data_IF_914055493723
#
_entry.id   IF_914055493723
#
_cell.length_a   1.000
_cell.length_b   1.000
_cell.length_c   1.000
_cell.angle_alpha   90.00
_cell.angle_beta   90.00
_cell.angle_gamma   90.00
#
_symmetry.space_group_name_H-M   'P 1'
#
loop_
_entity.id
_entity.type
_entity.pdbx_description
1 polymer ?
#
# COMPACT_ATOMS: atom_id res chain seq x y z
N UNK A 1 -15.98 7.68 6.57
CA UNK A 1 -14.93 6.41 7.77
C UNK A 1 -15.37 5.08 6.85
N UNK A 2 -14.25 4.44 6.83
CA UNK A 2 -14.28 3.12 6.08
C UNK A 2 -13.26 2.10 7.25
N UNK A 3 -14.21 1.34 7.37
CA UNK A 3 -13.84 0.06 8.28
C UNK A 3 -12.83 -1.18 8.14
N UNK A 4 -11.93 -1.69 8.93
CA UNK A 4 -11.25 -2.80 8.23
C UNK A 4 -10.76 -3.95 9.07
N UNK A 5 -10.81 -5.14 8.97
CA UNK A 5 -10.64 -5.58 10.34
C UNK A 5 -9.77 -7.66 9.52
N UNK A 6 -9.46 -8.28 10.59
CA UNK A 6 -8.55 -9.25 9.86
C UNK A 6 -9.92 -10.28 10.45
N UNK A 7 -9.67 -11.32 9.44
CA UNK A 7 -10.55 -12.31 9.67
C UNK A 7 -10.97 -12.96 10.49
N UNK A 8 -10.64 -13.16 11.52
CA UNK A 8 -10.94 -13.45 13.01
C UNK A 8 -11.46 -12.34 13.84
N UNK A 9 -11.72 -10.67 13.11
CA UNK A 9 -11.92 -9.48 13.82
C UNK A 9 -11.18 -9.38 15.30
N UNK A 10 -10.08 -10.04 15.48
CA UNK A 10 -9.48 -9.65 16.39
C UNK A 10 -8.39 -8.03 16.09
N UNK A 11 -8.02 -7.92 14.51
CA UNK A 11 -7.28 -6.85 14.47
C UNK A 11 -8.25 -5.95 13.88
N UNK A 12 -8.28 -4.32 14.36
CA UNK A 12 -9.52 -3.28 13.67
C UNK A 12 -8.96 -2.65 13.52
N UNK A 13 -9.59 -1.73 12.47
CA UNK A 13 -8.74 -0.16 11.77
C UNK A 13 -9.90 0.89 11.29
N UNK A 14 -9.73 1.83 10.90
CA UNK A 14 -10.65 2.54 10.41
C UNK A 14 -10.00 3.76 9.72
N UNK A 15 -10.50 4.20 8.69
CA UNK A 15 -9.82 5.33 7.87
C UNK A 15 -10.90 6.31 7.67
N UNK A 16 -10.56 7.33 7.14
CA UNK A 16 -11.16 8.39 6.89
C UNK A 16 -11.79 8.71 5.55
N UNK A 17 -10.27 8.51 4.78
CA UNK A 17 -10.64 8.24 3.19
C UNK A 17 -9.59 7.18 2.63
N UNK A 18 -10.09 7.12 1.36
CA UNK A 18 -8.46 6.38 0.38
C UNK A 18 -8.22 7.70 -1.03
N UNK A 19 -7.22 7.34 -0.64
CA UNK A 19 -5.93 8.61 -1.47
C UNK A 19 -5.99 7.92 -2.83
N UNK A 20 -5.59 6.62 -2.71
CA UNK A 20 -5.06 6.18 -4.49
C UNK A 20 -3.78 5.81 -4.43
N UNK A 21 -3.56 5.33 -5.25
CA UNK A 21 -3.93 4.28 -6.02
C UNK A 21 -4.67 3.27 -5.65
N UNK A 22 -5.47 2.25 -6.57
CA UNK A 22 -6.16 1.15 -6.39
C UNK A 22 -5.20 0.07 -6.91
N UNK A 23 -4.51 -0.31 -7.13
CA UNK A 23 -3.70 -1.44 -8.13
C UNK A 23 -3.85 -2.59 -7.86
N UNK A 24 -3.93 -3.59 -8.65
CA UNK A 24 -3.46 -4.78 -8.96
C UNK A 24 -2.18 -5.62 -9.05
N UNK A 25 -1.37 -5.72 -8.25
CA UNK A 25 -0.20 -5.99 -8.20
C UNK A 25 0.52 -7.32 -8.70
N UNK A 26 0.82 -7.76 -9.74
CA UNK A 26 1.13 -8.86 -9.85
C UNK A 26 2.43 -9.38 -9.44
N UNK A 27 3.30 -8.51 -8.84
CA UNK A 27 4.67 -9.13 -8.76
C UNK A 27 4.89 -10.34 -8.21
N UNK A 28 5.89 -10.95 -8.17
CA UNK A 28 5.74 -12.36 -7.24
C UNK A 28 6.03 -12.68 -5.73
N UNK A 29 6.30 -10.89 -4.63
CA UNK A 29 6.07 -10.75 -3.58
C UNK A 29 5.00 -10.50 -2.71
N UNK A 30 4.13 -9.53 -4.05
CA UNK A 30 2.65 -9.66 -3.27
C UNK A 30 1.91 -10.91 -4.05
N UNK A 31 2.21 -11.82 -4.76
CA UNK A 31 1.34 -12.90 -5.21
C UNK A 31 1.60 -13.76 -3.83
N UNK A 32 2.96 -14.57 -3.39
CA UNK A 32 3.11 -14.94 -2.31
C UNK A 32 2.83 -14.64 -0.87
N UNK A 33 2.59 -12.92 -0.43
CA UNK A 33 1.93 -12.38 0.70
C UNK A 33 0.56 -12.87 0.72
N UNK A 34 -0.37 -12.80 -0.22
CA UNK A 34 -1.38 -13.48 -0.36
C UNK A 34 -2.09 -14.09 -0.58
N UNK A 35 -1.06 -15.70 -1.44
CA UNK A 35 -1.73 -16.27 -2.08
C UNK A 35 -3.15 -16.78 -3.06
N UNK A 36 -2.58 -15.37 -4.03
CA UNK A 36 -3.29 -14.87 -5.03
C UNK A 36 -2.76 -14.86 -6.15
N UNK A 37 -3.25 -14.67 -7.31
CA UNK A 37 -3.06 -14.04 -8.68
C UNK A 37 -2.45 -12.81 -8.82
N UNK A 38 -2.39 -11.52 -7.85
CA UNK A 38 -2.08 -10.63 -7.71
C UNK A 38 -2.37 -10.12 -5.84
N UNK A 39 -1.79 -9.41 -5.71
CA UNK A 39 -2.31 -8.46 -4.28
C UNK A 39 -3.44 -7.11 -4.60
N UNK A 40 -4.42 -6.47 -4.34
CA UNK A 40 -5.16 -5.79 -4.47
C UNK A 40 -5.19 -4.65 -3.12
N UNK A 41 -4.36 -3.43 -3.61
CA UNK A 41 -3.78 -2.80 -2.86
C UNK A 41 -4.52 -1.35 -2.82
N UNK A 42 -4.69 -0.42 -2.16
CA UNK A 42 -5.40 1.18 -1.79
C UNK A 42 -4.76 1.59 -1.17
N UNK A 43 -4.39 3.22 -1.88
CA UNK A 43 -3.42 4.17 -0.94
C UNK A 43 -4.10 4.94 0.03
N UNK A 44 -3.62 5.22 1.21
CA UNK A 44 -4.43 6.02 2.36
C UNK A 44 -3.17 6.80 2.70
N UNK A 45 -3.22 7.96 3.51
CA UNK A 45 -2.44 8.61 4.79
C UNK A 45 -2.58 8.53 5.84
N UNK A 46 -1.13 8.35 6.32
CA UNK A 46 -1.02 7.65 7.73
C UNK A 46 -2.19 9.05 8.57
N UNK A 47 -2.25 10.13 8.40
CA UNK A 47 -3.16 10.71 9.18
C UNK A 47 -4.59 10.66 8.99
N UNK A 48 -4.77 9.88 8.10
CA UNK A 48 -6.57 9.02 8.22
C UNK A 48 -6.61 8.38 8.55
N UNK A 49 -4.92 7.20 9.14
CA UNK A 49 -5.52 5.83 9.59
C UNK A 49 -5.79 5.73 11.14
N UNK A 50 -6.61 5.27 11.63
CA UNK A 50 -6.25 4.66 13.23
C UNK A 50 -7.09 3.26 13.57
N UNK A 51 -5.62 2.35 13.97
CA UNK A 51 -5.46 1.31 14.72
C UNK A 51 -6.74 1.21 15.88
N UNK A 52 -8.02 0.51 15.73
CA UNK A 52 -9.19 0.66 16.95
C UNK A 52 -8.83 -0.39 17.87
N UNK A 53 -8.51 -1.74 17.49
CA UNK A 53 -7.81 -2.86 17.90
C UNK A 53 -6.88 -3.40 17.87
N UNK A 54 -5.95 -4.66 18.89
CA UNK A 54 -5.65 -5.75 18.29
C UNK A 54 -4.21 -5.43 18.29
N UNK A 55 -3.20 -4.26 18.52
CA UNK A 55 -1.95 -4.04 18.27
C UNK A 55 -0.43 -4.90 18.40
N UNK A 56 -1.08 -5.45 19.17
CA UNK A 56 -0.51 -6.74 20.44
C UNK A 56 -0.41 -7.91 19.32
N UNK A 57 -1.01 -7.73 18.59
CA UNK A 57 -1.81 -8.93 17.71
C UNK A 57 -0.57 -8.96 15.78
N UNK A 58 -0.57 -7.64 15.81
CA UNK A 58 0.44 -7.41 14.50
C UNK A 58 2.03 -8.23 14.63
N UNK A 59 2.15 -8.78 13.53
CA UNK A 59 3.84 -8.97 13.17
C UNK A 59 3.91 -8.85 12.11
N UNK A 60 5.11 -8.43 11.90
CA UNK A 60 5.72 -8.15 10.27
C UNK A 60 6.69 -9.23 9.88
N UNK A 61 6.71 -9.12 8.75
CA UNK A 61 8.13 -9.88 8.22
C UNK A 61 8.71 -8.71 6.85
N UNK A 62 9.85 -8.34 7.22
CA UNK A 62 10.47 -8.19 6.22
C UNK A 62 11.48 -8.76 4.97
N UNK A 63 11.26 -8.67 3.76
CA UNK A 63 12.10 -9.59 2.90
C UNK A 63 13.36 -9.33 2.46
N UNK A 64 14.26 -9.50 2.30
CA UNK A 64 15.78 -9.22 1.45
C UNK A 64 15.28 -8.16 0.52
N UNK A 65 16.22 -7.15 0.33
CA UNK A 65 16.03 -5.85 -0.72
C UNK A 65 16.24 -6.61 -1.67
N UNK A 66 16.12 -6.89 -2.81
CA UNK A 66 16.05 -7.31 -3.92
C UNK A 66 17.07 -6.43 -4.74
N UNK A 67 16.94 -5.09 -5.41
CA UNK A 67 17.41 -4.17 -5.83
C UNK A 67 17.78 -2.99 -5.61
N UNK A 68 17.09 -2.71 -4.92
CA UNK A 68 17.11 -0.82 -4.09
C UNK A 68 16.16 -0.65 -2.73
N UNK A 69 16.48 -0.33 -1.56
CA UNK A 69 15.75 0.21 -0.13
C UNK A 69 14.50 0.87 -1.10
N UNK A 70 13.16 0.92 0.11
CA UNK A 70 13.12 0.20 1.43
C UNK A 70 13.05 -1.24 0.96
N UNK A 71 13.13 -2.20 1.94
CA UNK A 71 12.81 -3.54 1.98
C UNK A 71 11.52 -3.76 1.70
N UNK A 72 11.06 -4.73 1.38
CA UNK A 72 9.43 -5.26 1.31
C UNK A 72 9.11 -5.64 2.58
N UNK A 73 7.83 -4.82 3.08
CA UNK A 73 7.25 -5.33 4.34
C UNK A 73 6.18 -5.77 4.27
N UNK A 74 5.36 -7.01 4.59
CA UNK A 74 4.56 -7.61 5.01
C UNK A 74 4.01 -7.40 6.62
N UNK A 75 3.01 -7.13 7.18
CA UNK A 75 1.94 -7.43 7.99
C UNK A 75 1.07 -8.07 8.40
N UNK A 76 0.96 -8.98 9.22
CA UNK A 76 0.01 -9.68 9.40
C UNK A 76 -0.66 -10.14 11.08
N UNK A 77 -2.15 -10.47 11.28
CA UNK A 77 -2.08 -10.58 12.50
C UNK A 77 -1.98 -11.81 12.76
N UNK A 78 -0.94 -12.49 13.60
CA UNK A 78 -0.56 -13.03 14.43
C UNK A 78 -1.92 -14.53 14.60
N UNK A 79 -2.81 -13.87 15.26
CA UNK A 79 -3.87 -15.28 15.38
C UNK A 79 -4.63 -15.79 14.55
N UNK A 80 -4.65 -14.97 12.70
CA UNK A 80 -5.19 -15.52 11.60
C UNK A 80 -4.22 -15.86 10.24
N UNK A 81 -3.71 -15.11 10.24
CA UNK A 81 -2.37 -14.87 9.17
C UNK A 81 -3.27 -13.82 8.18
N UNK A 82 -4.63 -12.91 8.46
CA UNK A 82 -4.89 -12.19 7.35
C UNK A 82 -3.87 -11.45 7.56
N UNK A 83 -3.27 -10.20 6.16
CA UNK A 83 -2.73 -8.91 5.89
C UNK A 83 -3.51 -7.97 7.12
N UNK A 84 -2.78 -7.28 7.67
CA UNK A 84 -3.02 -5.85 8.06
C UNK A 84 -2.34 -5.21 8.07
N UNK A 85 -2.83 -3.59 8.23
CA UNK A 85 -2.10 -2.20 7.83
C UNK A 85 -1.20 -2.25 9.09
N UNK A 86 0.00 -1.87 8.85
CA UNK A 86 1.27 -1.37 10.33
C UNK A 86 1.82 -0.21 9.36
N UNK A 87 1.63 0.34 9.28
CA UNK A 87 2.38 1.96 8.88
C UNK A 87 3.57 2.31 9.73
N UNK A 88 4.52 2.45 9.22
CA UNK A 88 5.59 3.19 10.41
C UNK A 88 5.12 4.75 10.32
N UNK A 89 5.45 5.40 11.65
CA UNK A 89 4.44 6.67 12.08
C UNK A 89 5.89 7.93 11.09
N UNK A 90 6.55 7.38 10.23
CA UNK A 90 7.34 8.47 9.65
C UNK A 90 6.83 8.31 8.15
N UNK A 91 6.24 7.50 7.98
CA UNK A 91 5.40 7.18 6.63
C UNK A 91 4.26 8.26 5.89
N UNK A 92 4.45 9.22 5.08
CA UNK A 92 3.49 9.90 4.82
C UNK A 92 2.14 9.45 4.64
N UNK A 93 2.00 8.23 3.16
CA UNK A 93 1.47 7.43 2.74
C UNK A 93 1.85 5.96 2.93
N UNK A 94 0.87 4.97 3.14
CA UNK A 94 1.00 3.40 2.56
C UNK A 94 -0.21 2.65 1.85
N UNK A 95 0.37 1.69 1.68
CA UNK A 95 -0.75 0.67 1.17
C UNK A 95 -1.78 -0.07 2.32
N UNK A 96 -2.66 -0.45 2.34
CA UNK A 96 -3.61 -1.44 2.58
C UNK A 96 -4.65 -2.50 1.59
N UNK A 97 -4.00 -3.52 2.00
CA UNK A 97 -4.74 -4.60 1.19
C UNK A 97 -6.51 -4.70 1.36
N UNK A 98 -6.73 -4.44 0.01
CA UNK A 98 -7.95 -3.99 -0.33
C UNK A 98 -9.23 -4.84 0.83
N UNK A 99 -9.02 -6.02 -0.17
CA UNK A 99 -9.60 -7.18 0.81
C UNK A 99 -9.56 -7.51 2.27
N UNK A 100 -9.40 -6.45 3.03
CA UNK A 100 -9.50 -6.20 4.96
C UNK A 100 -10.21 -5.46 4.32
N UNK A 101 -10.54 -4.52 3.73
CA UNK A 101 -11.23 -3.17 4.20
C UNK A 101 -13.25 -4.45 4.14
N UNK A 102 -13.49 -3.94 5.65
CA UNK A 102 -15.10 -4.38 5.81
C UNK A 102 -16.31 -3.37 5.08
N UNK A 103 -15.78 -2.45 4.88
CA UNK A 103 -16.58 -1.17 4.14
C UNK A 103 -15.95 -1.23 2.10
N UNK A 104 -17.02 -0.56 1.81
CA UNK A 104 -16.77 -0.13 0.51
C UNK A 104 -15.90 0.92 0.17
N UNK A 105 -14.77 1.05 -0.09
CA UNK A 105 -13.84 2.07 -0.52
C UNK A 105 -14.54 3.37 -0.84
N UNK A 106 -15.13 3.13 -1.80
CA UNK A 106 -15.80 4.20 -2.60
C UNK A 106 -14.96 4.17 -3.91
N UNK A 107 -14.13 3.70 -4.05
CA UNK A 107 -13.03 3.36 -5.60
C UNK A 107 -13.15 1.76 -5.97
N UNK A 108 -12.76 1.82 -7.55
CA UNK A 108 -12.32 0.78 -7.98
C UNK A 108 -11.24 1.03 -8.80
N UNK A 109 -10.84 -0.83 -8.81
CA UNK A 109 -8.70 -0.74 -9.24
C UNK A 109 -9.01 -0.02 -10.45
N UNK A 110 -7.65 0.38 -10.26
CA UNK A 110 -7.41 1.56 -11.38
C UNK A 110 -6.68 1.06 -12.86
N UNK A 111 -6.10 0.48 -12.10
CA UNK A 111 -4.57 -0.94 -13.03
C UNK A 111 -4.34 -1.75 -12.42
N UNK A 112 -3.73 -2.63 -13.59
CA UNK A 112 -2.77 -3.83 -13.38
C UNK A 112 -1.08 -3.42 -13.38
N UNK A 113 -0.54 -3.83 -12.08
CA UNK A 113 0.84 -3.43 -12.11
C UNK A 113 1.88 -4.57 -12.26
N UNK A 114 3.01 -4.46 -12.71
CA UNK A 114 3.85 -5.91 -12.54
C UNK A 114 3.61 -6.80 -13.60
N UNK A 115 2.50 -6.53 -14.94
CA UNK A 115 2.08 -7.57 -15.29
C UNK A 115 2.66 -8.88 -16.02
N UNK A 116 3.94 -8.45 -16.33
CA UNK A 116 4.98 -9.44 -16.68
C UNK A 116 5.54 -10.99 -15.73
N UNK A 117 5.05 -10.03 -14.46
CA UNK A 117 5.17 -11.13 -13.64
C UNK A 117 4.23 -12.24 -13.27
N UNK A 118 2.31 -11.69 -14.25
CA UNK A 118 1.64 -12.28 -14.11
C UNK A 118 1.88 -14.26 -14.17
N UNK A 119 1.35 -14.71 -13.12
CA UNK A 119 1.43 -15.77 -13.53
C UNK A 119 0.69 -16.71 -14.39
N UNK A 120 1.06 -17.72 -15.51
CA UNK A 120 0.95 -18.21 -16.52
C UNK A 120 -0.47 -18.77 -16.68
N UNK A 121 -0.82 -19.23 -15.47
CA UNK A 121 -2.61 -19.73 -15.28
C UNK A 121 -3.34 -18.70 -14.77
N UNK A 122 -2.98 -17.42 -14.68
CA UNK A 122 -4.00 -15.93 -14.67
C UNK A 122 -3.81 -15.57 -15.81
N UNK A 123 -5.49 -14.90 -16.33
CA UNK A 123 -5.47 -14.27 -17.56
C UNK A 123 -6.20 -12.75 -16.86
N UNK A 124 -5.59 -11.98 -17.24
CA UNK A 124 -6.37 -10.44 -17.31
C UNK A 124 -7.55 -10.70 -17.86
N UNK A 125 -8.95 -10.33 -17.65
CA UNK A 125 -9.98 -10.00 -18.36
C UNK A 125 -10.55 -9.14 -19.13
N UNK A 126 -10.57 -7.82 -17.52
CA UNK A 126 -10.57 -6.44 -17.65
C UNK A 126 -10.01 -5.83 -18.78
N UNK A 127 -10.87 -4.18 -19.02
CA UNK A 127 -10.32 -3.32 -19.72
C UNK A 127 -9.20 -2.31 -18.84
N UNK A 128 -8.64 -2.75 -17.56
CA UNK A 128 -7.73 -1.72 -16.71
C UNK A 128 -6.37 -1.82 -17.44
N UNK A 129 -5.96 -0.75 -17.51
CA UNK A 129 -4.35 -0.17 -18.01
C UNK A 129 -3.63 -1.46 -16.92
N UNK A 130 -2.62 -1.95 -17.96
CA UNK A 130 -1.68 -2.94 -17.76
C UNK A 130 -0.35 -2.50 -17.62
N UNK A 131 0.23 -2.66 -16.84
CA UNK A 131 1.51 -1.70 -16.84
C UNK A 131 2.56 -2.80 -16.15
N UNK A 132 3.62 -2.93 -16.89
CA UNK A 132 4.87 -3.45 -16.41
C UNK A 132 6.26 -2.89 -15.97
N UNK A 133 6.54 -2.96 -15.20
CA UNK A 133 7.92 -2.51 -14.23
C UNK A 133 8.16 -0.93 -14.79
N UNK A 134 8.74 -1.07 -15.95
CA UNK A 134 8.94 -0.13 -17.02
C UNK A 134 8.16 1.55 -17.12
N UNK A 135 6.98 0.88 -17.36
CA UNK A 135 5.66 1.55 -17.69
C UNK A 135 5.03 2.48 -16.50
N UNK A 136 5.07 1.43 -15.61
CA UNK A 136 5.13 2.00 -14.01
C UNK A 136 6.12 3.05 -13.09
N UNK A 137 7.16 2.67 -13.42
CA UNK A 137 8.57 3.85 -13.18
C UNK A 137 8.57 5.01 -13.98
N UNK A 138 8.07 5.26 -15.03
CA UNK A 138 8.02 5.94 -15.97
C UNK A 138 6.75 7.39 -15.74
N UNK A 139 5.28 6.53 -15.40
CA UNK A 139 4.30 7.02 -15.11
C UNK A 139 4.40 7.75 -13.38
N UNK A 140 5.02 7.48 -12.60
CA UNK A 140 5.69 7.47 -11.43
C UNK A 140 6.56 8.70 -11.35
N UNK A 141 7.43 8.91 -12.36
CA UNK A 141 8.14 9.93 -12.35
C UNK A 141 7.44 11.01 -13.17
N UNK A 142 6.85 10.79 -13.95
CA UNK A 142 5.80 12.14 -14.42
C UNK A 142 5.17 12.68 -13.61
N UNK A 143 4.43 11.87 -12.61
CA UNK A 143 3.63 12.13 -11.14
C UNK A 143 4.51 13.19 -10.64
N UNK A 144 5.84 12.88 -10.42
CA UNK A 144 6.55 14.08 -9.61
C UNK A 144 7.11 15.09 -9.91
N UNK A 145 7.71 14.91 -10.59
CA UNK A 145 7.71 16.20 -11.85
C UNK A 145 6.90 17.38 -11.73
N UNK A 146 5.78 16.19 -12.14
CA UNK A 146 4.16 17.28 -11.97
C UNK A 146 3.66 17.66 -11.10
N UNK A 147 3.81 17.21 -9.71
CA UNK A 147 3.58 18.04 -8.72
C UNK A 147 4.85 18.94 -7.98
N UNK A 148 6.13 18.54 -8.48
CA UNK A 148 7.00 19.56 -8.34
C UNK A 148 6.72 21.52 -8.94
N UNK A 149 6.03 21.01 -9.98
CA UNK A 149 6.05 22.23 -11.18
C UNK A 149 4.58 22.94 -10.92
N UNK A 150 3.57 21.82 -9.86
CA UNK A 150 2.80 22.72 -9.18
C UNK A 150 2.79 23.66 -8.27
N UNK A 151 4.08 23.71 -7.44
CA UNK A 151 4.29 24.63 -5.66
C UNK A 151 4.43 23.50 -4.85
N UNK A 152 4.57 22.24 -5.06
CA UNK A 152 4.62 21.44 -3.51
C UNK A 152 5.95 21.52 -2.72
N UNK A 153 5.06 22.71 -1.31
CA UNK A 153 5.99 23.08 -0.54
C UNK A 153 7.19 22.09 -0.42
N UNK A 154 8.39 22.50 -0.09
CA UNK A 154 9.60 22.06 0.18
C UNK A 154 9.22 21.84 2.01
N UNK A 155 9.51 20.73 2.39
CA UNK A 155 9.56 20.24 3.75
C UNK A 155 10.64 21.64 4.17
N UNK A 156 10.27 22.10 5.42
CA UNK A 156 10.79 22.97 6.09
C UNK A 156 12.17 22.62 6.95
N UNK A 157 13.27 23.70 6.04
CA UNK A 157 14.69 23.32 6.78
C UNK A 157 14.58 23.85 8.00
N UNK A 158 14.99 22.60 9.28
CA UNK A 158 14.84 22.99 10.70
C UNK A 158 15.80 24.37 11.02
N UNK A 159 15.43 25.53 11.43
CA UNK A 159 15.90 26.34 12.16
C UNK A 159 16.90 25.81 13.19
N UNK A 160 18.33 25.90 13.03
CA UNK A 160 19.53 25.72 13.63
C UNK A 160 19.34 26.30 14.64
N UNK A 161 18.63 27.17 16.27
CA UNK A 161 18.75 27.68 17.02
C UNK A 161 20.11 27.71 17.43
N UNK A 162 20.78 28.86 17.80
CA UNK A 162 22.19 29.22 18.00
C UNK A 162 21.79 29.62 19.44
N UNK A 163 22.46 28.47 20.27
CA UNK A 163 22.34 29.18 21.58
C UNK A 163 24.08 30.12 22.00
N UNK A 164 23.87 31.10 22.60
CA UNK A 164 24.59 32.03 23.34
C UNK A 164 25.00 31.67 24.72
#
# INVERSE_FOLDING_TARGET
MIRGSCLCGAVRFELDRIVGPFELCHCNRCRKATGSAFAAGVGAQIEDFRLTAGADLIESYEAPILEQPPAYRTSFCRRCGSPVPNPAASSGWFEIAAGVLDDDPGCRPDRHIFVELKPAWHAITDALPQLDKSALIEQRLARLTAHERRGGSKPGKTQKTRRR
#
